data_IF_779697281632
#
_entry.id   IF_779697281632
#
_cell.length_a   1.000
_cell.length_b   1.000
_cell.length_c   1.000
_cell.angle_alpha   90.00
_cell.angle_beta   90.00
_cell.angle_gamma   90.00
#
_symmetry.space_group_name_H-M   'P 1'
#
loop_
_entity.id
_entity.type
_entity.pdbx_description
1 polymer ?
#
# COMPACT_ATOMS: atom_id res chain seq x y z
N UNK A 1 13.23 29.75 41.16
CA UNK A 1 13.73 29.75 39.60
C UNK A 1 12.76 28.80 39.18
N UNK A 2 12.02 28.89 38.33
CA UNK A 2 10.58 28.21 37.75
C UNK A 2 11.44 28.14 36.39
N UNK A 3 11.46 27.02 36.13
CA UNK A 3 12.20 26.55 34.77
C UNK A 3 10.64 26.85 33.78
N UNK A 4 11.15 27.91 32.63
CA UNK A 4 9.93 27.95 31.55
C UNK A 4 9.44 26.47 30.79
N UNK A 5 8.62 26.13 30.43
CA UNK A 5 8.70 24.82 29.86
C UNK A 5 8.59 25.39 28.43
N UNK A 6 9.69 24.84 27.72
CA UNK A 6 9.92 25.25 26.52
C UNK A 6 8.87 24.73 25.45
N UNK A 7 8.33 25.67 24.66
CA UNK A 7 7.28 25.72 23.56
C UNK A 7 7.47 24.15 23.09
N UNK A 8 5.88 23.57 23.02
CA UNK A 8 5.85 22.03 22.38
C UNK A 8 6.39 22.61 21.08
N UNK A 9 7.80 22.59 20.03
CA UNK A 9 7.64 22.50 18.12
C UNK A 9 6.46 21.88 18.29
N UNK A 10 5.41 22.53 17.41
CA UNK A 10 4.39 21.97 16.36
C UNK A 10 5.12 21.59 15.55
N UNK A 11 4.74 20.04 15.67
CA UNK A 11 5.36 18.90 15.16
C UNK A 11 4.21 19.06 13.88
N UNK A 12 4.79 19.28 12.97
CA UNK A 12 3.82 18.96 11.61
C UNK A 12 3.91 17.76 11.13
N UNK A 13 2.85 17.13 10.84
CA UNK A 13 2.39 15.96 10.65
C UNK A 13 2.74 15.56 9.37
N UNK A 14 3.41 14.18 9.40
CA UNK A 14 4.00 13.56 8.08
C UNK A 14 2.58 12.93 7.64
N UNK A 15 2.48 12.97 6.30
CA UNK A 15 1.65 12.06 5.69
C UNK A 15 1.76 11.43 4.36
N UNK A 16 2.00 10.34 4.85
CA UNK A 16 2.88 9.24 3.68
C UNK A 16 1.23 8.49 2.79
N UNK A 17 1.34 8.22 1.54
CA UNK A 17 0.37 7.19 1.07
C UNK A 17 1.13 6.55 0.39
N UNK A 18 0.25 5.31 0.92
CA UNK A 18 0.78 3.38 0.55
C UNK A 18 -0.18 3.14 0.05
N UNK A 19 0.85 2.65 -1.48
CA UNK A 19 0.28 2.13 -2.46
C UNK A 19 0.78 1.08 -2.92
N UNK A 20 0.27 0.02 -3.59
CA UNK A 20 0.71 -1.59 -3.81
C UNK A 20 -0.19 -2.15 -4.94
N UNK A 21 0.45 -3.20 -5.95
CA UNK A 21 -0.46 -3.96 -6.82
C UNK A 21 -0.71 -2.93 -8.06
N UNK A 22 -0.52 -2.06 -8.68
CA UNK A 22 -0.60 -1.61 -9.44
C UNK A 22 -0.56 -2.08 -11.04
N UNK A 23 -0.03 -3.31 -10.94
CA UNK A 23 0.32 -4.08 -11.92
C UNK A 23 -0.22 -3.78 -13.49
N UNK A 24 0.33 -2.99 -14.04
CA UNK A 24 0.76 -2.03 -15.41
C UNK A 24 0.86 -3.11 -16.48
N UNK A 25 -0.13 -2.89 -17.38
CA UNK A 25 -0.59 -3.61 -18.10
C UNK A 25 -2.25 -4.85 -17.66
N UNK A 26 -2.52 -4.47 -16.72
CA UNK A 26 -4.03 -4.89 -15.97
C UNK A 26 -3.88 -3.54 -15.39
N UNK A 27 -3.65 -2.41 -15.45
CA UNK A 27 -4.05 -1.52 -14.19
C UNK A 27 -5.48 -1.21 -14.14
N UNK A 28 -6.20 -0.55 -13.32
CA UNK A 28 -7.12 0.11 -13.63
C UNK A 28 -7.25 1.62 -13.48
N UNK A 29 -7.87 2.20 -15.01
CA UNK A 29 -7.51 3.50 -15.63
C UNK A 29 -7.93 4.56 -14.64
N UNK A 30 -9.06 4.05 -13.89
CA UNK A 30 -9.72 5.16 -12.64
C UNK A 30 -9.43 5.12 -11.58
N UNK A 31 -8.55 4.00 -11.55
CA UNK A 31 -7.75 3.99 -10.01
C UNK A 31 -6.52 4.91 -10.27
N UNK A 32 -6.10 4.40 -10.85
CA UNK A 32 -4.49 5.28 -11.32
C UNK A 32 -4.86 7.03 -11.54
N UNK A 33 -5.69 7.58 -12.32
CA UNK A 33 -6.12 8.91 -12.68
C UNK A 33 -6.77 9.23 -11.35
N UNK A 34 -7.49 8.33 -10.06
CA UNK A 34 -7.60 8.75 -8.69
C UNK A 34 -6.98 8.88 -7.81
N UNK A 35 -5.99 8.02 -7.44
CA UNK A 35 -4.65 8.02 -6.44
C UNK A 35 -3.64 9.48 -7.32
N UNK A 36 -3.62 9.77 -8.57
CA UNK A 36 -2.52 11.06 -8.94
C UNK A 36 -3.59 11.80 -8.62
N UNK A 37 -4.62 12.12 -8.54
CA UNK A 37 -5.10 13.61 -8.09
C UNK A 37 -5.56 13.70 -6.57
N UNK A 38 -5.69 12.56 -5.45
CA UNK A 38 -5.30 12.55 -4.26
C UNK A 38 -3.98 12.61 -3.81
N UNK A 39 -3.01 12.78 -4.69
CA UNK A 39 -1.66 12.98 -4.77
C UNK A 39 -1.17 14.56 -4.93
N UNK A 40 -1.88 14.98 -5.87
CA UNK A 40 -1.42 16.27 -6.45
C UNK A 40 -2.14 17.55 -5.09
N UNK A 41 -3.73 17.09 -4.79
CA UNK A 41 -4.29 17.40 -3.94
C UNK A 41 -3.81 17.99 -2.42
N UNK A 42 -3.40 16.57 -1.95
CA UNK A 42 -2.87 16.20 -0.27
C UNK A 42 -1.42 16.84 -0.45
N UNK A 43 -0.49 16.61 -1.31
CA UNK A 43 0.48 16.89 -1.35
C UNK A 43 1.13 15.63 0.07
N UNK A 44 1.11 14.70 -0.45
CA UNK A 44 1.78 13.63 0.89
C UNK A 44 3.44 13.94 0.96
N UNK A 45 4.12 13.63 1.96
CA UNK A 45 5.28 14.31 1.97
C UNK A 45 6.47 12.85 1.73
N UNK A 46 5.72 11.41 1.10
CA UNK A 46 5.99 10.43 0.12
C UNK A 46 5.23 9.65 -0.01
N UNK A 47 5.33 9.08 -1.18
CA UNK A 47 4.55 7.75 -1.25
C UNK A 47 5.34 6.81 -1.84
N UNK A 48 4.79 5.24 -0.90
CA UNK A 48 5.26 4.28 -0.28
C UNK A 48 4.71 3.43 -1.36
N UNK A 49 5.65 2.75 -2.43
CA UNK A 49 5.00 1.46 -3.19
C UNK A 49 5.55 0.59 -2.85
N UNK A 50 4.81 -1.13 -2.58
CA UNK A 50 5.00 -1.71 -1.84
C UNK A 50 4.75 -2.92 -3.02
N UNK A 51 5.67 -2.80 -4.13
CA UNK A 51 5.62 -3.99 -5.37
C UNK A 51 5.17 -4.31 -5.90
N UNK A 52 4.94 -4.84 -6.99
CA UNK A 52 3.93 -5.66 -8.17
C UNK A 52 3.55 -3.96 -8.77
N UNK A 53 4.52 -3.37 -9.45
CA UNK A 53 4.41 -2.37 -10.52
C UNK A 53 3.95 -2.73 -11.82
N UNK A 54 3.96 -3.74 -12.51
CA UNK A 54 4.03 -4.69 -13.56
C UNK A 54 3.33 -5.68 -13.41
N UNK A 55 2.59 -6.37 -14.46
CA UNK A 55 1.82 -7.49 -14.67
C UNK A 55 2.49 -8.70 -14.85
N UNK A 56 3.66 -8.59 -15.52
CA UNK A 56 4.29 -9.46 -15.92
C UNK A 56 6.17 -9.15 -16.38
N UNK A 57 6.48 -8.24 -15.87
CA UNK A 57 7.57 -7.68 -15.79
C UNK A 57 8.23 -7.32 -17.70
N UNK A 58 7.30 -6.66 -18.24
CA UNK A 58 7.48 -6.67 -19.70
C UNK A 58 8.40 -5.06 -19.93
N UNK A 59 9.17 -4.85 -20.74
CA UNK A 59 9.40 -3.43 -20.82
C UNK A 59 8.54 -2.30 -21.13
N UNK A 60 7.11 -2.56 -21.92
CA UNK A 60 6.68 -1.68 -22.12
C UNK A 60 5.58 -0.85 -20.52
N UNK A 61 5.71 -2.47 -19.84
CA UNK A 61 4.96 -2.31 -18.42
C UNK A 61 5.47 -1.22 -17.53
N UNK A 62 7.04 -1.21 -17.46
CA UNK A 62 7.90 -0.65 -16.86
C UNK A 62 8.02 0.59 -17.04
N UNK A 63 7.79 0.83 -18.37
CA UNK A 63 7.97 2.13 -19.18
C UNK A 63 6.53 3.02 -18.67
N UNK A 64 5.41 2.21 -18.74
CA UNK A 64 4.46 2.96 -18.40
C UNK A 64 4.26 3.11 -16.82
N UNK A 65 4.86 2.46 -15.80
CA UNK A 65 5.03 2.75 -14.48
C UNK A 65 6.06 3.82 -14.16
N UNK A 66 6.86 3.88 -15.04
CA UNK A 66 7.87 5.08 -14.97
C UNK A 66 7.41 6.01 -14.96
N UNK A 67 7.03 6.13 -16.37
CA UNK A 67 5.83 7.10 -16.91
C UNK A 67 4.93 7.97 -15.86
N UNK A 68 4.15 7.05 -15.27
CA UNK A 68 3.17 7.35 -13.53
C UNK A 68 3.89 7.86 -12.72
N UNK A 69 5.55 7.11 -12.27
CA UNK A 69 5.86 7.34 -10.89
C UNK A 69 6.44 9.17 -11.24
N UNK A 70 7.03 9.41 -12.57
CA UNK A 70 7.83 10.59 -12.63
C UNK A 70 6.23 11.92 -12.92
N UNK A 71 4.76 11.85 -13.06
CA UNK A 71 3.81 12.19 -12.91
C UNK A 71 3.41 12.54 -11.62
N UNK A 72 3.80 12.06 -10.91
CA UNK A 72 3.00 12.12 -9.48
C UNK A 72 3.93 13.50 -8.63
N UNK A 73 5.25 13.75 -9.09
CA UNK A 73 6.16 15.07 -8.28
C UNK A 73 5.95 15.32 -7.09
N UNK A 74 6.16 13.62 -6.40
CA UNK A 74 6.34 13.76 -4.56
C UNK A 74 7.53 12.67 -4.91
N UNK A 75 7.93 13.24 -3.54
CA UNK A 75 8.89 11.88 -3.29
C UNK A 75 8.50 10.24 -2.96
N UNK A 76 9.13 9.45 -3.80
CA UNK A 76 8.34 7.86 -3.87
C UNK A 76 9.69 7.13 -3.48
N UNK A 77 9.23 6.05 -2.71
CA UNK A 77 10.02 5.00 -2.34
C UNK A 77 9.21 3.98 -3.22
N UNK A 78 10.02 2.59 -3.54
CA UNK A 78 9.48 1.33 -4.42
C UNK A 78 10.02 0.48 -4.24
N UNK A 79 9.32 -0.94 -3.22
CA UNK A 79 10.03 -1.98 -2.97
C UNK A 79 9.64 -2.85 -4.39
N UNK A 80 10.29 -4.26 -4.78
CA UNK A 80 9.99 -4.85 -5.75
C UNK A 80 8.80 -6.14 -5.46
N UNK A 81 8.13 -6.00 -6.22
CA UNK A 81 7.35 -7.04 -6.15
C UNK A 81 7.41 -8.63 -7.09
N UNK A 82 6.69 -9.79 -7.05
CA UNK A 82 6.83 -10.86 -7.44
C UNK A 82 6.55 -10.98 -9.29
N UNK A 83 5.55 -9.50 -9.50
CA UNK A 83 5.32 -9.57 -11.04
C UNK A 83 6.84 -8.56 -11.50
N UNK A 84 7.23 -8.08 -10.70
CA UNK A 84 8.68 -7.70 -11.22
C UNK A 84 9.41 -7.67 -11.59
N UNK A 85 9.45 -9.20 -11.62
CA UNK A 85 10.48 -10.16 -11.84
C UNK A 85 10.13 -10.89 -12.96
N UNK A 86 11.55 -11.07 -14.10
CA UNK A 86 11.07 -11.44 -15.57
C UNK A 86 10.48 -13.47 -14.78
N UNK A 87 8.90 -13.57 -15.78
CA UNK A 87 7.90 -14.95 -15.46
C UNK A 87 8.84 -15.71 -16.29
N UNK A 88 8.94 -15.06 -17.91
CA UNK A 88 8.97 -15.97 -19.10
C UNK A 88 10.35 -16.14 -19.50
N UNK A 89 11.35 -15.36 -19.00
CA UNK A 89 12.46 -14.90 -19.52
C UNK A 89 13.34 -15.86 -18.63
N UNK A 90 13.96 -16.77 -18.26
CA UNK A 90 13.98 -17.59 -17.17
C UNK A 90 15.61 -17.11 -17.49
N UNK A 91 16.63 -16.73 -18.50
CA UNK A 91 18.05 -16.79 -18.04
C UNK A 91 18.12 -15.58 -17.62
N UNK A 92 17.09 -14.32 -18.03
CA UNK A 92 17.32 -12.81 -17.41
C UNK A 92 16.46 -13.02 -16.08
N UNK A 93 15.74 -14.02 -15.36
CA UNK A 93 15.53 -14.39 -13.67
C UNK A 93 16.05 -14.38 -13.27
N UNK A 94 17.52 -15.59 -13.63
CA UNK A 94 18.39 -16.20 -12.96
C UNK A 94 19.99 -15.45 -12.77
N UNK A 95 19.90 -14.80 -13.59
CA UNK A 95 21.00 -14.07 -13.70
C UNK A 95 21.26 -12.73 -13.52
N UNK A 96 20.10 -11.93 -14.31
CA UNK A 96 19.73 -10.04 -14.19
C UNK A 96 18.45 -9.85 -13.46
N UNK A 97 17.53 -10.52 -12.50
CA UNK A 97 16.48 -10.85 -12.02
C UNK A 97 15.93 -9.20 -11.88
N UNK A 98 16.59 -8.45 -11.47
CA UNK A 98 16.39 -6.80 -11.00
C UNK A 98 17.09 -6.15 -11.87
N UNK A 99 17.32 -6.44 -13.16
CA UNK A 99 17.84 -5.33 -13.96
C UNK A 99 17.20 -4.33 -14.23
N UNK A 100 15.43 -4.24 -14.72
CA UNK A 100 14.45 -3.92 -15.28
C UNK A 100 13.92 -2.88 -14.35
N UNK A 101 13.92 -3.44 -12.79
CA UNK A 101 13.19 -2.79 -11.94
C UNK A 101 13.93 -1.75 -11.36
N UNK A 102 15.81 -2.15 -11.85
CA UNK A 102 16.83 -0.68 -11.52
C UNK A 102 16.50 -0.04 -12.27
N UNK A 103 15.83 -0.08 -12.93
CA UNK A 103 15.65 1.50 -14.01
C UNK A 103 14.73 2.06 -13.63
N UNK A 104 13.75 1.57 -12.67
CA UNK A 104 12.92 2.07 -11.80
C UNK A 104 13.14 2.90 -10.68
N UNK A 105 13.95 2.26 -9.89
CA UNK A 105 14.43 2.90 -8.86
C UNK A 105 15.61 4.28 -8.94
N UNK A 106 16.41 3.97 -9.39
CA UNK A 106 17.27 4.86 -10.75
C UNK A 106 16.46 6.09 -10.95
N UNK A 107 15.01 6.29 -11.07
CA UNK A 107 14.33 7.10 -11.36
C UNK A 107 13.61 7.77 -9.77
N UNK A 108 13.18 6.99 -8.62
CA UNK A 108 12.83 7.72 -7.55
C UNK A 108 13.95 7.64 -6.42
N UNK A 109 15.07 7.55 -6.60
CA UNK A 109 15.76 7.82 -5.84
C UNK A 109 16.16 9.59 -5.73
N UNK A 110 14.87 9.82 -4.82
CA UNK A 110 15.21 10.95 -3.81
C UNK A 110 15.46 10.82 -2.22
N UNK A 111 16.12 11.22 -2.03
CA UNK A 111 16.45 11.10 0.17
C UNK A 111 14.72 11.39 0.66
N UNK A 112 14.36 10.80 1.28
CA UNK A 112 12.66 11.33 1.98
C UNK A 112 12.89 11.84 2.87
N UNK A 113 12.35 12.96 2.88
CA UNK A 113 13.06 13.62 4.01
C UNK A 113 11.43 13.54 4.92
N UNK A 114 11.26 12.72 6.19
CA UNK A 114 10.12 12.32 6.86
C UNK A 114 10.41 12.95 8.26
N UNK A 115 10.12 13.60 8.72
CA UNK A 115 11.16 14.42 10.31
C UNK A 115 10.05 13.14 11.03
N UNK A 116 11.07 12.50 11.78
CA UNK A 116 11.27 11.53 12.83
C UNK A 116 10.26 9.95 12.48
N UNK A 117 10.06 9.95 11.39
CA UNK A 117 9.83 8.39 10.56
C UNK A 117 10.57 8.06 9.42
N UNK A 118 11.36 6.87 9.26
CA UNK A 118 12.25 6.43 7.78
C UNK A 118 11.45 5.40 7.44
N UNK A 119 11.52 5.03 6.07
CA UNK A 119 10.62 3.92 5.24
C UNK A 119 12.04 2.92 4.87
N UNK A 120 12.23 2.21 6.35
CA UNK A 120 13.06 0.84 5.38
C UNK A 120 12.70 -0.36 4.63
N UNK A 121 13.66 -0.85 3.62
CA UNK A 121 13.03 -1.97 2.56
C UNK A 121 13.74 -3.17 3.55
N UNK A 122 12.36 -4.05 3.32
CA UNK A 122 12.72 -5.98 3.61
C UNK A 122 12.53 -6.60 2.42
N UNK A 123 13.29 -6.66 1.38
CA UNK A 123 13.08 -7.76 0.43
C UNK A 123 12.34 -8.84 0.67
N UNK A 124 11.32 -8.90 -0.45
CA UNK A 124 10.62 -10.60 0.46
C UNK A 124 10.52 -11.20 -1.20
N UNK A 125 10.67 -10.44 -2.16
CA UNK A 125 10.67 -11.07 -3.79
C UNK A 125 12.36 -11.68 -4.34
N UNK A 126 12.18 -13.27 -4.38
CA UNK A 126 13.41 -13.25 -4.71
C UNK A 126 13.59 -13.75 -6.06
N UNK A 127 14.47 -14.26 -6.82
CA UNK A 127 14.93 -14.50 -8.24
C UNK A 127 14.30 -15.80 -8.35
N UNK A 128 14.64 -17.21 -7.25
CA UNK A 128 13.74 -17.85 -7.28
C UNK A 128 14.16 -18.72 -5.99
N UNK A 129 13.29 -19.78 -5.79
CA UNK A 129 13.16 -20.34 -4.18
C UNK A 129 12.37 -21.91 -4.64
N UNK A 130 13.16 -22.86 -3.36
CA UNK A 130 13.08 -24.38 -3.33
C UNK A 130 11.33 -24.56 -3.42
N UNK A 131 10.21 -23.64 -3.74
CA UNK A 131 8.80 -24.03 -3.93
C UNK A 131 8.52 -24.06 -4.79
N UNK A 132 7.43 -24.45 -5.75
CA UNK A 132 7.25 -24.51 -6.72
C UNK A 132 5.97 -23.07 -7.41
N UNK A 133 5.65 -22.56 -6.46
CA UNK A 133 5.14 -21.53 -6.41
C UNK A 133 6.20 -20.10 -5.92
N UNK A 134 6.41 -19.85 -7.08
CA UNK A 134 7.63 -18.49 -6.58
C UNK A 134 6.63 -16.75 -6.51
N UNK A 135 5.50 -16.74 -6.75
CA UNK A 135 4.72 -16.25 -6.33
C UNK A 135 4.63 -16.02 -4.82
N UNK A 136 5.30 -16.80 -3.99
CA UNK A 136 5.23 -16.47 -2.52
C UNK A 136 6.71 -15.72 -2.16
N UNK A 137 6.48 -15.43 -1.17
CA UNK A 137 7.34 -14.56 -0.07
C UNK A 137 8.33 -15.34 0.65
N UNK A 138 9.86 -14.94 0.14
CA UNK A 138 11.13 -15.63 1.00
C UNK A 138 11.60 -14.54 1.36
N UNK A 139 12.49 -14.24 2.61
CA UNK A 139 12.97 -13.28 3.70
C UNK A 139 14.13 -14.05 3.33
N UNK A 140 15.47 -13.51 2.95
CA UNK A 140 16.74 -14.55 3.03
C UNK A 140 17.37 -13.82 3.95
N UNK A 141 18.71 -14.81 5.14
CA UNK A 141 19.51 -13.62 6.04
C UNK A 141 19.41 -12.45 6.27
N UNK A 142 20.34 -12.59 4.56
CA UNK A 142 21.12 -11.55 4.35
C UNK A 142 20.17 -10.39 3.74
N UNK A 143 18.90 -10.19 3.81
CA UNK A 143 17.84 -9.40 3.32
C UNK A 143 17.48 -8.81 4.56
N UNK A 144 17.07 -9.94 5.61
CA UNK A 144 16.73 -9.41 7.26
C UNK A 144 17.79 -8.76 7.62
N UNK A 145 18.79 -9.12 7.71
CA UNK A 145 20.20 -8.76 8.20
C UNK A 145 20.30 -7.13 7.81
N UNK A 146 20.65 -6.68 6.56
CA UNK A 146 20.36 -5.53 6.07
C UNK A 146 19.40 -4.59 6.60
N UNK A 147 18.38 -4.90 6.01
CA UNK A 147 17.06 -4.23 7.05
C UNK A 147 17.09 -4.03 8.82
N UNK A 148 17.36 -4.85 9.50
CA UNK A 148 17.70 -4.64 10.70
C UNK A 148 18.87 -3.82 11.05
N UNK A 149 20.05 -3.45 10.02
CA UNK A 149 21.03 -2.89 9.85
C UNK A 149 20.57 -1.03 10.05
N UNK A 150 19.95 -1.28 8.96
CA UNK A 150 19.52 -0.30 8.06
C UNK A 150 18.58 0.83 9.66
N UNK A 151 17.40 -0.29 10.46
CA UNK A 151 17.08 0.10 11.31
C UNK A 151 18.10 0.93 12.50
N UNK A 152 19.00 0.22 13.14
CA UNK A 152 19.75 0.07 14.06
C UNK A 152 20.32 1.37 14.06
N UNK A 153 21.00 1.77 12.61
CA UNK A 153 21.58 3.00 11.92
C UNK A 153 20.77 4.08 12.09
N UNK A 154 19.28 4.14 12.52
CA UNK A 154 18.85 5.35 12.27
C UNK A 154 19.19 5.89 13.59
N UNK A 155 18.77 7.52 13.43
CA UNK A 155 19.08 8.30 14.95
C UNK A 155 18.09 7.91 15.68
N UNK A 156 18.24 8.81 17.12
CA UNK A 156 17.90 8.29 17.97
C UNK A 156 16.22 9.40 18.08
N UNK A 157 14.93 8.68 18.56
CA UNK A 157 13.77 9.17 18.43
C UNK A 157 13.17 8.92 16.72
N UNK A 158 13.53 8.45 15.91
CA UNK A 158 13.13 8.53 14.63
C UNK A 158 12.40 6.77 14.51
N UNK A 159 11.55 6.16 13.90
CA UNK A 159 11.20 5.72 14.13
C UNK A 159 10.83 4.87 12.76
N UNK A 160 11.04 3.32 12.76
CA UNK A 160 11.00 2.63 11.64
C UNK A 160 9.33 2.19 10.87
N UNK A 161 8.52 2.49 9.55
CA UNK A 161 7.65 1.57 8.68
C UNK A 161 8.89 0.53 7.77
N UNK A 162 8.83 -0.24 8.15
CA UNK A 162 9.47 -1.42 7.05
C UNK A 162 8.42 -2.35 5.77
N UNK A 163 8.87 -1.36 4.89
CA UNK A 163 8.50 -2.10 3.54
C UNK A 163 8.77 -3.13 2.79
N UNK A 164 7.98 -4.10 2.75
CA UNK A 164 7.72 -5.37 1.97
C UNK A 164 6.78 -5.26 1.24
N UNK A 165 6.78 -6.32 0.25
CA UNK A 165 5.97 -6.98 -1.03
C UNK A 165 5.03 -7.83 0.00
N UNK A 166 5.35 -9.34 -0.11
CA UNK A 166 4.64 -10.31 0.56
C UNK A 166 4.24 -9.33 2.05
N UNK A 167 3.24 -9.71 2.94
CA UNK A 167 2.98 -9.91 4.28
C UNK A 167 3.55 -11.21 5.31
N UNK A 168 4.17 -10.75 6.39
CA UNK A 168 4.94 -11.16 6.84
C UNK A 168 4.17 -12.71 7.35
N UNK A 169 3.04 -12.14 7.71
CA UNK A 169 2.33 -13.79 8.06
C UNK A 169 1.10 -13.96 7.10
N UNK A 170 0.01 -14.81 7.64
CA UNK A 170 -1.02 -14.61 6.73
C UNK A 170 -2.50 -13.92 7.55
N UNK A 171 -2.85 -12.83 6.63
CA UNK A 171 -3.54 -11.97 7.56
C UNK A 171 -5.04 -12.21 7.12
N UNK A 172 -5.38 -13.66 7.01
CA UNK A 172 -6.92 -13.89 6.69
C UNK A 172 -7.70 -13.58 5.97
N UNK A 173 -6.79 -12.31 4.70
CA UNK A 173 -7.40 -11.89 2.99
C UNK A 173 -7.95 -13.12 2.20
N UNK A 174 -8.47 -13.22 1.29
CA UNK A 174 -8.53 -14.27 0.10
C UNK A 174 -7.77 -14.50 -0.64
N UNK A 175 -6.20 -13.57 -0.33
CA UNK A 175 -4.87 -13.27 -1.01
C UNK A 175 -4.35 -14.52 0.06
N UNK A 176 -3.25 -14.56 -0.02
CA UNK A 176 -2.19 -15.88 0.66
C UNK A 176 -0.57 -15.39 0.15
N UNK A 177 0.53 -14.76 1.43
CA UNK A 177 1.00 -14.64 1.18
C UNK A 177 2.58 -15.91 1.31
N UNK A 178 2.02 -16.83 2.45
CA UNK A 178 2.60 -17.72 3.04
C UNK A 178 4.27 -17.32 2.46
N UNK A 179 4.79 -16.54 3.61
CA UNK A 179 5.89 -15.45 3.52
C UNK A 179 7.08 -16.26 4.54
N UNK A 180 7.74 -17.18 3.37
CA UNK A 180 8.99 -17.83 4.04
C UNK A 180 9.82 -16.94 5.33
N UNK A 181 10.14 -17.19 6.41
CA UNK A 181 11.21 -16.24 7.32
C UNK A 181 10.65 -15.30 7.81
N UNK A 182 8.96 -14.77 7.49
CA UNK A 182 8.14 -13.84 7.88
C UNK A 182 8.07 -14.25 9.51
N UNK A 183 8.07 -14.96 9.92
CA UNK A 183 7.63 -15.36 11.82
C UNK A 183 9.56 -14.53 12.10
N UNK A 184 9.67 -15.15 11.64
CA UNK A 184 11.28 -14.78 11.97
C UNK A 184 11.93 -13.26 12.26
N UNK A 185 11.40 -12.55 10.81
CA UNK A 185 11.38 -11.46 11.15
C UNK A 185 10.71 -10.35 11.76
N UNK A 186 9.13 -10.93 11.77
CA UNK A 186 8.44 -10.02 13.05
C UNK A 186 9.39 -9.84 14.17
N UNK A 187 9.45 -11.25 14.72
CA UNK A 187 10.49 -11.13 16.16
C UNK A 187 11.61 -10.80 16.27
N UNK A 188 12.32 -10.18 15.09
CA UNK A 188 13.55 -9.38 14.73
C UNK A 188 13.24 -8.16 15.36
N UNK A 189 11.64 -7.67 14.31
CA UNK A 189 11.77 -6.29 14.34
C UNK A 189 10.66 -5.81 15.24
N UNK A 190 10.15 -7.07 16.49
CA UNK A 190 9.57 -6.81 17.74
C UNK A 190 10.51 -5.93 18.42
N UNK A 191 11.73 -5.97 18.55
CA UNK A 191 12.59 -5.69 19.53
C UNK A 191 13.17 -4.52 18.83
N UNK A 192 12.92 -4.01 18.20
CA UNK A 192 13.39 -2.34 17.43
C UNK A 192 12.47 -1.04 17.20
N UNK A 193 13.36 0.26 17.15
CA UNK A 193 11.75 0.97 17.15
C UNK A 193 10.38 1.39 15.78
N UNK A 194 9.86 -0.13 15.60
CA UNK A 194 9.31 -0.42 14.49
C UNK A 194 7.73 0.17 14.46
N UNK A 195 7.30 0.99 13.62
CA UNK A 195 5.62 1.55 13.90
C UNK A 195 4.33 0.40 12.99
N UNK A 196 5.18 0.03 12.34
CA UNK A 196 4.79 -1.26 11.38
C UNK A 196 4.96 -1.63 10.21
N UNK A 197 4.72 -2.66 9.25
CA UNK A 197 5.21 -2.98 7.92
C UNK A 197 4.05 -2.86 7.30
N UNK A 198 4.28 -2.12 6.31
CA UNK A 198 3.87 -1.68 5.11
C UNK A 198 4.11 -3.07 3.83
N UNK A 199 2.77 -3.82 3.50
CA UNK A 199 2.68 -4.74 2.51
C UNK A 199 1.47 -4.48 1.35
N UNK A 200 1.87 -5.32 0.23
CA UNK A 200 0.94 -5.21 -0.80
C UNK A 200 0.17 -6.99 -1.26
N UNK A 201 0.24 -7.64 -2.29
CA UNK A 201 0.65 -8.87 -2.70
C UNK A 201 -1.28 -9.23 -2.71
N UNK A 202 -2.25 -9.36 -1.73
CA UNK A 202 -3.05 -9.71 -1.26
C UNK A 202 -4.52 -9.35 -1.69
N UNK A 203 -3.62 -8.15 -2.33
CA UNK A 203 -4.77 -6.80 -2.85
C UNK A 203 -6.04 -6.52 -2.04
N UNK A 204 -6.13 -6.53 -1.01
CA UNK A 204 -7.08 -6.03 -0.03
C UNK A 204 -6.30 -5.89 1.71
N UNK A 205 -6.92 -4.37 1.00
CA UNK A 205 -6.82 -3.99 2.77
C UNK A 205 -6.81 -4.10 4.06
N UNK A 206 -5.70 -3.90 5.05
CA UNK A 206 -5.95 -4.59 6.39
C UNK A 206 -5.11 -3.76 7.08
N UNK A 207 -5.22 -3.91 8.21
CA UNK A 207 -4.38 -3.58 9.53
C UNK A 207 -4.57 -4.18 10.88
N UNK A 208 -3.66 -4.99 11.23
CA UNK A 208 -3.64 -5.63 12.27
C UNK A 208 -2.71 -5.84 13.07
N UNK A 209 -2.41 -6.21 14.64
CA UNK A 209 -1.47 -6.87 15.06
C UNK A 209 -0.90 -8.04 15.48
N UNK A 210 0.19 -8.84 15.09
CA UNK A 210 0.76 -9.64 15.52
C UNK A 210 1.23 -9.77 16.16
N UNK A 211 1.23 -10.51 17.34
CA UNK A 211 1.65 -10.76 18.36
C UNK A 211 2.80 -11.92 18.18
N UNK A 212 3.82 -11.17 19.02
CA UNK A 212 5.27 -11.87 18.85
C UNK A 212 6.08 -12.10 19.60
N UNK A 213 6.59 -12.46 20.61
CA UNK A 213 7.68 -13.03 21.83
C UNK A 213 8.25 -12.31 22.45
N UNK A 214 8.46 -11.06 21.49
CA UNK A 214 8.71 -9.64 22.38
C UNK A 214 8.27 -8.54 22.20
N UNK A 215 6.61 -8.60 22.01
CA UNK A 215 5.39 -7.76 22.17
C UNK A 215 5.06 -7.73 19.98
N UNK A 216 4.15 -6.70 20.64
CA UNK A 216 3.36 -6.86 19.31
C UNK A 216 3.98 -5.89 17.45
N UNK A 217 3.53 -6.55 16.56
CA UNK A 217 4.11 -5.55 14.97
C UNK A 217 2.93 -5.33 14.43
N UNK A 218 2.63 -4.64 14.33
CA UNK A 218 1.36 -3.84 13.76
C UNK A 218 2.00 -4.51 12.10
N UNK A 219 1.28 -4.86 11.71
CA UNK A 219 1.19 -5.51 10.06
C UNK A 219 -0.08 -4.68 8.77
N UNK A 220 0.32 -3.59 8.03
CA UNK A 220 -0.43 -2.82 7.35
C UNK A 220 -0.38 -2.87 6.19
N UNK A 221 -1.71 -3.54 5.62
CA UNK A 221 -1.74 -4.04 3.88
C UNK A 221 -2.44 -2.70 3.30
N UNK A 222 -1.83 -2.61 1.81
CA UNK A 222 -2.54 -1.55 0.86
C UNK A 222 -3.43 -3.04 -0.15
N UNK A 223 -4.32 -2.18 -0.66
CA UNK A 223 -5.20 -2.82 -1.87
C UNK A 223 -4.60 -2.58 -2.80
N UNK A 224 -5.00 -3.06 -4.43
CA UNK A 224 -4.44 -3.12 -5.29
C UNK A 224 -5.19 -1.91 -6.30
N UNK A 225 -4.63 -0.96 -6.99
CA UNK A 225 -4.73 0.36 -8.32
C UNK A 225 -5.24 -0.95 -9.80
N UNK A 226 -5.30 -2.25 -9.49
CA UNK A 226 -5.35 -3.45 -10.81
C UNK A 226 -6.90 -3.61 -10.57
N UNK A 227 -6.71 -4.10 -12.08
CA UNK A 227 -8.39 -4.45 -12.07
C UNK A 227 -8.61 -5.91 -11.36
N UNK A 228 -7.31 -6.69 -10.96
CA UNK A 228 -7.54 -7.71 -10.07
C UNK A 228 -7.84 -7.46 -8.64
N UNK A 229 -9.17 -6.70 -8.50
CA UNK A 229 -9.95 -6.34 -7.32
C UNK A 229 -10.25 -8.26 -6.95
N UNK A 230 -10.25 -7.88 -5.47
CA UNK A 230 -10.63 -9.46 -4.43
C UNK A 230 -12.00 -9.05 -3.78
N UNK A 231 -11.81 -8.83 -2.26
CA UNK A 231 -12.64 -8.38 -1.40
C UNK A 231 -13.24 -6.25 -1.28
N UNK A 232 -12.01 -5.89 -1.75
CA UNK A 232 -12.47 -4.28 -1.81
C UNK A 232 -12.22 -4.32 -3.18
N UNK A 233 -12.85 -2.53 -3.42
CA UNK A 233 -12.75 -2.58 -4.56
C UNK A 233 -11.13 -1.39 -4.85
N UNK A 234 -10.52 -0.87 -5.90
CA UNK A 234 -9.03 -0.34 -5.41
C UNK A 234 -9.04 0.77 -4.46
N UNK A 235 -7.93 0.57 -3.85
CA UNK A 235 -7.43 1.38 -2.76
C UNK A 235 -6.30 1.52 -2.69
N UNK A 236 -5.87 2.37 -1.42
CA UNK A 236 -4.17 2.96 -0.95
C UNK A 236 -4.80 3.47 0.76
N UNK A 237 -3.76 3.88 1.17
CA UNK A 237 -3.34 3.86 2.50
C UNK A 237 -2.72 5.24 2.63
N UNK A 238 -3.99 6.07 3.25
CA UNK A 238 -3.19 7.43 4.40
C UNK A 238 -2.74 7.02 5.33
N UNK A 239 -0.88 6.90 5.26
CA UNK A 239 -0.74 7.08 7.02
C UNK A 239 -0.56 8.27 7.49
N UNK A 240 -0.85 8.36 8.74
CA UNK A 240 -0.41 9.78 9.51
C UNK A 240 0.47 9.94 10.46
N UNK A 241 1.42 10.54 11.00
CA UNK A 241 2.54 10.31 11.77
C UNK A 241 2.43 11.59 12.32
N UNK A 242 2.14 11.96 13.71
CA UNK A 242 2.21 13.47 14.19
C UNK A 242 3.43 12.98 15.39
N UNK A 243 4.32 12.07 15.35
CA UNK A 243 5.59 12.19 16.11
C UNK A 243 5.16 10.96 17.61
N UNK A 244 3.92 10.49 18.07
CA UNK A 244 3.94 9.62 18.76
C UNK A 244 2.67 8.45 18.41
N UNK A 245 1.85 9.04 16.97
CA UNK A 245 0.64 7.71 16.84
C UNK A 245 0.82 8.09 15.12
N UNK A 246 0.78 6.25 15.00
CA UNK A 246 0.52 6.51 13.03
C UNK A 246 -0.94 5.97 13.45
N UNK A 247 -1.67 6.93 12.99
CA UNK A 247 -3.10 6.42 11.74
C UNK A 247 -3.04 5.86 10.40
N UNK A 248 -4.05 5.18 10.51
CA UNK A 248 -3.86 4.28 9.23
C UNK A 248 -5.30 4.42 8.80
N UNK A 249 -5.22 5.14 7.28
CA UNK A 249 -6.88 4.90 6.87
C UNK A 249 -6.61 4.04 5.48
N UNK A 250 -7.71 3.15 5.15
CA UNK A 250 -7.72 2.67 4.25
C UNK A 250 -8.67 3.87 3.14
N UNK A 251 -8.26 4.40 1.74
CA UNK A 251 -8.84 5.01 0.35
C UNK A 251 -9.70 3.92 -0.37
N UNK A 252 -10.66 4.36 -0.65
CA UNK A 252 -11.93 2.79 -1.84
C UNK A 252 -12.01 4.20 -2.89
N UNK A 253 -11.73 3.45 -4.27
CA UNK A 253 -12.15 4.50 -5.13
C UNK A 253 -13.28 4.83 -4.87
N UNK A 254 -14.47 3.83 -4.89
CA UNK A 254 -16.05 4.24 -5.13
C UNK A 254 -16.41 4.86 -3.31
N UNK A 255 -15.52 5.34 -2.70
CA UNK A 255 -16.13 6.11 -1.26
C UNK A 255 -15.89 7.48 -1.87
N UNK A 256 -15.26 7.88 -3.09
CA UNK A 256 -15.18 9.31 -3.43
C UNK A 256 -16.59 9.26 -4.06
N UNK A 257 -16.83 8.69 -5.34
CA UNK A 257 -18.32 9.00 -6.11
C UNK A 257 -19.32 9.39 -5.11
N UNK A 258 -19.42 8.52 -3.98
CA UNK A 258 -20.49 9.02 -2.72
C UNK A 258 -20.42 10.50 -2.55
N UNK A 259 -19.19 10.95 -2.35
CA UNK A 259 -19.28 12.34 -2.20
C UNK A 259 -19.17 13.57 -2.84
N UNK A 260 -19.00 13.35 -4.11
CA UNK A 260 -19.01 14.02 -5.40
C UNK A 260 -20.64 13.98 -5.52
N UNK A 261 -21.56 12.90 -5.30
CA UNK A 261 -23.28 13.31 -5.71
C UNK A 261 -23.83 13.64 -4.44
N UNK A 262 -23.29 14.40 -3.30
CA UNK A 262 -23.75 14.83 -2.53
C UNK A 262 -23.34 16.33 -2.50
N UNK A 263 -22.77 16.62 -3.58
CA UNK A 263 -22.60 18.39 -3.47
C UNK A 263 -23.32 18.63 -4.32
N UNK A 264 -23.96 18.08 -5.00
CA UNK A 264 -24.84 18.86 -6.35
C UNK A 264 -26.28 18.86 -5.08
N UNK A 265 -26.29 20.10 -4.79
CA UNK A 265 -27.33 20.75 -3.71
C UNK A 265 -28.10 21.30 -5.14
N UNK A 266 -29.27 20.38 -5.67
CA UNK A 266 -29.99 20.84 -6.66
C UNK A 266 -30.41 21.80 -5.44
N UNK A 267 -31.05 23.06 -6.29
CA UNK A 267 -31.56 24.57 -5.47
C UNK A 267 -32.72 23.33 -5.36
N UNK A 268 -33.45 23.94 -4.01
CA UNK A 268 -34.95 23.61 -3.88
C UNK A 268 -35.66 24.24 -4.51
N UNK A 269 -35.30 25.10 -5.51
CA UNK A 269 -36.06 26.04 -6.28
C UNK A 269 -36.85 25.13 -7.98
N UNK A 270 -35.84 24.04 -7.89
CA UNK A 270 -36.17 23.37 -9.43
C UNK A 270 -37.08 22.14 -9.60
N UNK A 271 -37.80 21.91 -8.26
CA UNK A 271 -39.15 21.35 -8.29
C UNK A 271 -40.23 21.34 -8.43
N UNK A 272 -40.76 21.08 -9.74
CA UNK A 272 -42.19 21.58 -10.01
C UNK A 272 -43.42 20.97 -8.86
N UNK A 273 -44.76 21.64 -8.95
CA UNK A 273 -44.93 21.58 -7.36
C UNK A 273 -45.64 20.71 -7.44
N UNK A 274 -45.77 19.80 -6.64
CA UNK A 274 -46.71 18.16 -6.67
C UNK A 274 -48.34 18.21 -6.95
N UNK A 275 -49.16 17.66 -7.86
CA UNK A 275 -50.42 18.00 -7.33
C UNK A 275 -50.57 16.98 -6.62
N UNK A 276 -52.15 17.67 -6.04
CA UNK A 276 -52.46 16.71 -5.10
C UNK A 276 -53.19 15.15 -5.75
N UNK A 277 -52.89 14.30 -5.31
CA UNK A 277 -53.88 13.21 -5.78
C UNK A 277 -52.40 11.95 -5.70
N UNK A 278 -51.47 12.20 -6.18
CA UNK A 278 -50.45 10.90 -6.89
C UNK A 278 -50.42 9.77 -5.10
N UNK A 279 -50.44 8.70 -5.23
CA UNK A 279 -50.54 7.66 -4.61
C UNK A 279 -48.81 7.55 -4.41
N UNK A 280 -48.34 7.11 -2.78
CA UNK A 280 -46.56 6.76 -2.54
C UNK A 280 -46.53 5.48 -3.22
N UNK A 281 -45.66 5.40 -3.52
CA UNK A 281 -45.41 3.98 -4.14
C UNK A 281 -44.37 3.66 -2.65
N UNK A 282 -44.62 2.02 -2.09
CA UNK A 282 -44.28 1.32 -0.94
C UNK A 282 -42.16 1.08 -1.29
N UNK A 283 -41.92 1.53 -0.24
CA UNK A 283 -40.67 1.31 -0.71
C UNK A 283 -40.25 -0.43 -0.13
N UNK A 284 -39.51 -0.43 -1.30
CA UNK A 284 -38.36 -1.83 -1.08
C UNK A 284 -38.90 -3.08 -0.89
N UNK A 285 -39.29 -3.88 -1.69
CA UNK A 285 -39.41 -5.69 -1.20
C UNK A 285 -37.95 -6.12 -2.05
N UNK A 286 -36.88 -6.26 -1.22
CA UNK A 286 -36.03 -7.33 -2.31
C UNK A 286 -36.12 -8.61 -2.74
N UNK A 287 -36.21 -8.84 -3.98
CA UNK A 287 -36.31 -10.34 -4.20
C UNK A 287 -35.73 -11.38 -3.71
N UNK A 288 -36.10 -12.05 -2.79
CA UNK A 288 -35.37 -13.28 -2.21
C UNK A 288 -34.87 -14.14 -3.59
N UNK A 289 -33.68 -14.80 -4.01
CA UNK A 289 -33.26 -15.46 -4.64
C UNK A 289 -33.41 -17.02 -4.28
N UNK A 290 -34.15 -18.11 -5.00
CA UNK A 290 -34.93 -19.22 -4.87
C UNK A 290 -33.45 -20.22 -4.84
N UNK A 291 -33.26 -21.13 -4.21
CA UNK A 291 -32.66 -22.18 -3.97
C UNK A 291 -32.22 -23.22 -5.22
N UNK A 292 -30.90 -23.76 -5.70
CA UNK A 292 -30.81 -24.11 -6.65
C UNK A 292 -31.16 -25.26 -6.42
N UNK A 293 -32.26 -26.02 -7.46
CA UNK A 293 -32.35 -27.54 -7.56
C UNK A 293 -31.64 -28.44 -8.39
N UNK A 294 -30.80 -29.25 -7.83
CA UNK A 294 -30.09 -30.54 -7.78
C UNK A 294 -29.17 -30.65 -8.89
#
# INVERSE_FOLDING_TARGET
MATDPSPARNRRETLVFHVSDVHFGLEDTDAIAWVKREIAEKRPDAVAITGDLTMRARHREFEAATRWIRSLDVPITVEVGNHDLPYFNLIERFFTPYKRFKGVESVVEKELDLPGLAIVPLKTAVRAQPRFNWSKGWITDAALTKCLDAIDALPEGVKALVAVHHPLREVGTKGTALTHGGQKALTALAQRPVLGVLSGHVHDPFDLTQETVHGPVRMIGAGTLSQRVRSTPPSFNELRWDGETLTVRARNLGDVRTRDMQIDDVPEDAMPPRQPGEPVAPVNQVPRADPPVH
#
